data_IF_416052718762
#
_entry.id   IF_416052718762
#
_cell.length_a   1.000
_cell.length_b   1.000
_cell.length_c   1.000
_cell.angle_alpha   90.00
_cell.angle_beta   90.00
_cell.angle_gamma   90.00
#
_symmetry.space_group_name_H-M   'P 1'
#
loop_
_entity.id
_entity.type
_entity.pdbx_description
1 polymer ?
#
# COMPACT_ATOMS: atom_id res chain seq x y z
N UNK A 1 -10.42 25.51 -13.60
CA UNK A 1 -11.73 24.46 -13.80
C UNK A 1 -12.81 24.81 -12.44
N UNK A 2 -14.11 25.24 -12.85
CA UNK A 2 -15.04 26.22 -11.73
C UNK A 2 -15.44 24.84 -11.27
N UNK A 3 -15.02 25.19 -9.36
CA UNK A 3 -16.05 24.37 -8.75
C UNK A 3 -17.50 24.08 -8.55
N UNK A 4 -18.11 23.00 -9.09
CA UNK A 4 -19.23 22.94 -9.23
C UNK A 4 -19.73 23.10 -7.76
N UNK A 5 -20.83 24.23 -7.79
CA UNK A 5 -21.50 24.45 -6.04
C UNK A 5 -22.81 23.42 -6.33
N UNK A 6 -22.80 22.49 -5.24
CA UNK A 6 -24.09 21.59 -4.54
C UNK A 6 -24.82 22.80 -4.10
N UNK A 7 -26.26 22.62 -4.26
CA UNK A 7 -27.71 23.65 -4.10
C UNK A 7 -28.13 22.55 -3.10
N UNK A 8 -28.24 21.44 -3.01
CA UNK A 8 -29.05 20.61 -2.38
C UNK A 8 -28.26 19.56 -1.13
N UNK A 9 -29.06 19.74 0.13
CA UNK A 9 -28.50 18.66 1.30
C UNK A 9 -29.07 18.09 1.38
N UNK A 10 -28.11 16.53 2.06
CA UNK A 10 -29.21 15.59 2.24
C UNK A 10 -28.57 15.30 4.03
N UNK A 11 -29.47 15.69 4.99
CA UNK A 11 -29.22 15.62 6.17
C UNK A 11 -29.77 14.18 7.00
N UNK A 12 -28.92 13.42 7.62
CA UNK A 12 -29.69 12.03 8.19
C UNK A 12 -29.21 12.10 9.67
N UNK A 13 -30.15 12.09 10.16
CA UNK A 13 -29.57 11.51 12.09
C UNK A 13 -29.17 10.46 11.82
N UNK A 14 -27.77 9.96 12.50
CA UNK A 14 -27.52 8.76 12.94
C UNK A 14 -27.32 8.81 14.52
N UNK A 15 -27.65 7.14 14.75
CA UNK A 15 -27.51 6.54 15.99
C UNK A 15 -25.71 6.69 16.29
N UNK A 16 -24.95 6.51 17.63
CA UNK A 16 -23.97 6.97 17.79
C UNK A 16 -22.57 5.79 16.71
N UNK A 17 -23.73 4.31 17.20
CA UNK A 17 -23.20 3.07 16.72
C UNK A 17 -23.10 3.26 15.06
N UNK A 18 -23.90 4.06 14.70
CA UNK A 18 -24.21 4.25 13.05
C UNK A 18 -23.21 4.77 12.25
N UNK A 19 -22.87 6.15 13.41
CA UNK A 19 -22.00 6.96 13.08
C UNK A 19 -20.57 6.27 12.78
N UNK A 20 -20.23 5.73 13.83
CA UNK A 20 -18.95 4.68 13.95
C UNK A 20 -18.44 3.84 13.37
N UNK A 21 -19.45 3.00 12.92
CA UNK A 21 -19.70 2.02 11.34
C UNK A 21 -18.56 2.76 10.44
N UNK A 22 -20.01 3.96 10.16
CA UNK A 22 -19.63 4.81 8.67
C UNK A 22 -18.12 5.18 8.76
N UNK A 23 -18.13 5.88 9.81
CA UNK A 23 -16.61 6.54 9.93
C UNK A 23 -15.06 5.39 9.66
N UNK A 24 -15.77 3.74 10.36
CA UNK A 24 -14.78 2.75 10.23
C UNK A 24 -14.47 3.07 8.79
N UNK A 25 -15.83 2.51 8.12
CA UNK A 25 -15.67 2.31 6.45
C UNK A 25 -15.26 3.42 5.88
N UNK A 26 -15.39 4.13 5.92
CA UNK A 26 -14.76 5.73 5.89
C UNK A 26 -13.02 5.81 5.78
N UNK A 27 -12.17 5.57 6.63
CA UNK A 27 -11.09 5.31 7.08
C UNK A 27 -10.54 4.24 6.51
N UNK A 28 -11.18 3.53 5.82
CA UNK A 28 -10.67 2.37 5.12
C UNK A 28 -10.53 2.45 3.14
N UNK A 29 -10.86 3.83 3.31
CA UNK A 29 -11.12 4.11 1.94
C UNK A 29 -10.22 5.35 1.43
N UNK A 30 -10.35 5.18 0.13
CA UNK A 30 -8.99 6.31 -0.36
C UNK A 30 -9.42 7.62 -0.89
N UNK A 31 -10.29 8.24 0.04
CA UNK A 31 -11.03 8.88 -0.16
C UNK A 31 -11.27 10.61 0.85
N UNK A 32 -10.48 11.82 0.48
CA UNK A 32 -9.72 12.75 1.33
C UNK A 32 -10.85 13.82 1.87
N UNK A 33 -12.35 13.30 1.67
CA UNK A 33 -13.31 13.94 2.06
C UNK A 33 -14.84 13.52 2.31
N UNK A 34 -15.51 13.50 3.49
CA UNK A 34 -16.34 12.39 3.82
C UNK A 34 -17.69 12.54 3.08
N UNK A 35 -17.79 13.81 2.36
CA UNK A 35 -18.89 14.51 1.43
C UNK A 35 -18.51 13.71 0.14
N UNK A 36 -17.54 13.48 -0.43
CA UNK A 36 -17.00 12.48 -1.56
C UNK A 36 -17.42 11.19 -1.59
N UNK A 37 -16.88 11.18 -0.39
CA UNK A 37 -17.19 9.01 0.12
C UNK A 37 -18.77 9.03 0.05
N UNK A 38 -19.97 9.52 1.21
CA UNK A 38 -21.01 9.55 1.47
C UNK A 38 -21.32 9.72 -0.04
N UNK A 39 -21.21 10.59 -0.69
CA UNK A 39 -21.87 10.79 -2.58
C UNK A 39 -21.77 9.33 -3.41
N UNK A 40 -20.68 8.87 -3.05
CA UNK A 40 -20.75 7.64 -3.70
C UNK A 40 -21.49 6.56 -3.36
N UNK A 41 -21.50 6.63 -2.03
CA UNK A 41 -22.15 5.50 -1.10
C UNK A 41 -23.79 5.72 -1.49
N UNK A 42 -24.13 6.88 -1.59
CA UNK A 42 -25.51 7.16 -1.92
C UNK A 42 -25.94 6.77 -2.85
N UNK A 43 -24.81 7.19 -3.88
CA UNK A 43 -25.27 6.89 -5.51
C UNK A 43 -24.80 5.54 -6.01
N UNK A 44 -24.28 4.46 -5.00
CA UNK A 44 -24.61 3.18 -5.41
C UNK A 44 -23.12 2.81 -6.04
N UNK A 45 -22.16 3.83 -6.26
CA UNK A 45 -20.92 3.79 -7.12
C UNK A 45 -20.28 3.02 -5.88
N UNK A 46 -19.06 2.35 -6.79
CA UNK A 46 -17.91 1.24 -6.21
C UNK A 46 -16.92 2.08 -5.64
N UNK A 47 -16.84 2.04 -4.27
CA UNK A 47 -15.87 2.48 -3.28
C UNK A 47 -14.61 2.02 -3.50
N UNK A 48 -13.62 1.97 -3.60
CA UNK A 48 -12.57 1.47 -3.42
C UNK A 48 -11.76 1.92 -2.31
N UNK A 49 -11.73 0.81 -1.57
CA UNK A 49 -10.92 0.24 -0.44
C UNK A 49 -9.86 -0.01 -0.38
N UNK A 50 -8.59 0.56 0.29
CA UNK A 50 -7.28 0.59 0.43
C UNK A 50 -7.52 -0.74 1.41
N UNK A 51 -6.87 -1.85 0.47
CA UNK A 51 -6.27 -3.26 1.31
C UNK A 51 -5.16 -2.83 1.49
N UNK A 52 -4.52 -2.58 2.63
CA UNK A 52 -3.11 -2.77 3.06
C UNK A 52 -2.79 -4.01 3.34
N UNK A 53 -2.23 -4.69 2.58
CA UNK A 53 -1.49 -6.18 2.95
C UNK A 53 -0.12 -6.21 4.19
N UNK A 54 -0.55 -6.40 4.93
CA UNK A 54 0.34 -6.04 6.06
C UNK A 54 0.98 -7.53 5.92
N UNK A 55 1.00 -8.21 5.27
CA UNK A 55 2.19 -9.37 5.15
C UNK A 55 2.92 -9.10 4.19
N UNK A 56 2.60 -8.48 3.08
CA UNK A 56 3.74 -7.85 2.07
C UNK A 56 4.38 -6.80 2.51
N UNK A 57 3.96 -5.82 3.51
CA UNK A 57 4.82 -4.91 4.32
C UNK A 57 6.21 -5.42 4.98
N UNK A 58 5.80 -6.56 5.86
CA UNK A 58 6.38 -7.08 6.88
C UNK A 58 7.37 -8.18 5.80
N UNK A 59 6.98 -8.80 5.06
CA UNK A 59 8.24 -8.86 3.81
C UNK A 59 9.15 -8.41 3.28
N UNK A 60 8.37 -7.10 2.80
CA UNK A 60 9.27 -6.16 2.62
C UNK A 60 10.36 -5.54 3.40
N UNK A 61 10.13 -5.38 4.86
CA UNK A 61 11.21 -4.87 5.87
C UNK A 61 12.04 -5.93 6.25
N UNK A 62 11.49 -7.59 6.05
CA UNK A 62 12.63 -8.74 6.34
C UNK A 62 13.18 -8.48 5.14
N UNK A 63 12.71 -8.27 3.97
CA UNK A 63 13.98 -8.34 2.76
C UNK A 63 14.54 -7.35 2.69
N UNK A 64 14.69 -6.14 2.86
CA UNK A 64 15.65 -5.13 3.16
C UNK A 64 16.62 -5.22 4.60
N UNK A 65 16.37 -6.10 5.38
CA UNK A 65 17.31 -6.47 6.00
C UNK A 65 18.38 -7.58 6.04
N UNK A 66 17.14 -8.51 5.31
CA UNK A 66 18.56 -9.62 4.67
C UNK A 66 19.39 -9.04 3.21
N UNK A 67 18.92 -8.31 2.74
CA UNK A 67 19.89 -7.52 2.26
C UNK A 67 21.13 -6.84 2.82
N UNK A 68 21.06 -6.15 4.12
CA UNK A 68 21.67 -5.55 4.35
C UNK A 68 22.89 -6.62 4.59
N UNK A 69 22.11 -7.40 5.52
CA UNK A 69 23.16 -8.76 6.08
C UNK A 69 23.92 -9.27 4.80
N UNK A 70 23.02 -9.33 3.65
CA UNK A 70 24.61 -10.31 2.63
C UNK A 70 25.40 -9.22 2.63
N UNK A 71 25.08 -7.81 2.30
CA UNK A 71 26.30 -6.64 1.81
C UNK A 71 26.97 -6.89 3.02
N UNK A 72 26.72 -6.66 4.46
CA UNK A 72 27.67 -7.20 5.34
C UNK A 72 28.75 -8.25 5.01
N UNK A 73 27.78 -9.40 4.64
CA UNK A 73 28.80 -10.58 4.66
C UNK A 73 29.58 -10.42 3.40
N UNK A 74 29.35 -10.01 2.06
CA UNK A 74 30.12 -10.08 0.83
C UNK A 74 31.47 -9.31 1.42
N UNK A 75 31.18 -8.27 2.86
CA UNK A 75 32.73 -7.77 2.89
C UNK A 75 34.18 -8.27 3.57
N UNK A 76 33.11 -9.26 4.23
CA UNK A 76 33.86 -10.41 4.44
C UNK A 76 34.57 -11.14 3.68
N UNK A 77 36.36 -11.24 4.38
CA UNK A 77 37.46 -12.12 3.49
C UNK A 77 37.15 -13.24 3.42
N UNK A 78 36.29 -14.10 4.01
CA UNK A 78 36.38 -15.51 3.99
C UNK A 78 35.75 -16.32 2.68
N UNK A 79 35.39 -15.14 1.56
CA UNK A 79 34.58 -15.74 0.30
C UNK A 79 35.57 -15.59 -0.62
N UNK A 80 35.68 -16.65 -1.78
CA UNK A 80 36.46 -16.73 -2.99
C UNK A 80 35.20 -15.52 -3.86
N UNK A 81 36.37 -15.15 -4.56
CA UNK A 81 35.81 -14.36 -6.00
C UNK A 81 34.44 -14.70 -6.66
N UNK A 82 34.46 -16.15 -6.90
CA UNK A 82 33.74 -16.52 -7.70
C UNK A 82 32.45 -16.68 -7.01
N UNK A 83 32.47 -17.18 -5.34
CA UNK A 83 30.99 -17.08 -4.83
C UNK A 83 30.59 -16.01 -4.17
N UNK A 84 31.58 -15.16 -3.99
CA UNK A 84 31.15 -13.61 -4.19
C UNK A 84 30.41 -13.25 -5.21
N UNK A 85 30.63 -13.54 -6.34
CA UNK A 85 30.06 -12.97 -7.64
C UNK A 85 28.50 -13.83 -7.96
N UNK A 86 28.75 -14.97 -7.35
CA UNK A 86 27.21 -15.72 -6.78
C UNK A 86 26.60 -15.01 -6.65
N UNK A 87 26.68 -14.48 -5.35
CA UNK A 87 26.04 -14.18 -3.96
C UNK A 87 25.65 -12.62 -4.94
N UNK A 88 26.44 -11.69 -5.54
CA UNK A 88 25.65 -10.92 -5.82
C UNK A 88 24.51 -10.96 -7.22
N UNK A 89 24.87 -11.60 -7.77
CA UNK A 89 23.93 -12.15 -9.11
C UNK A 89 22.46 -11.94 -7.92
N UNK A 90 22.62 -13.36 -7.12
CA UNK A 90 21.31 -13.48 -6.29
C UNK A 90 20.44 -13.00 -6.01
N UNK A 91 21.45 -11.77 -5.32
CA UNK A 91 21.14 -10.21 -4.63
C UNK A 91 20.39 -9.64 -5.65
N UNK A 92 21.17 -9.59 -6.63
CA UNK A 92 20.38 -8.22 -8.06
C UNK A 92 19.19 -8.88 -8.28
N UNK A 93 18.64 -10.00 -8.53
CA UNK A 93 17.60 -10.95 -8.88
C UNK A 93 16.47 -10.67 -8.17
N UNK A 94 16.90 -10.74 -6.09
CA UNK A 94 15.54 -10.32 -5.10
C UNK A 94 15.64 -9.31 -5.56
N UNK A 95 16.37 -7.88 -5.79
CA UNK A 95 15.97 -6.54 -6.05
C UNK A 95 15.02 -6.42 -6.74
N UNK A 96 15.32 -7.05 -8.18
CA UNK A 96 14.61 -7.29 -9.36
C UNK A 96 12.80 -7.52 -9.24
N UNK A 97 12.58 -8.61 -8.30
CA UNK A 97 11.60 -9.36 -7.64
C UNK A 97 10.61 -8.16 -7.06
N UNK A 98 11.56 -7.76 -5.74
CA UNK A 98 11.25 -6.82 -4.79
C UNK A 98 10.31 -5.96 -5.85
N UNK A 99 11.26 -5.15 -6.57
CA UNK A 99 10.75 -3.79 -7.37
C UNK A 99 9.27 -4.69 -7.58
N UNK A 100 9.23 -5.49 -8.47
CA UNK A 100 7.83 -5.88 -9.18
C UNK A 100 7.00 -6.43 -8.54
N UNK A 101 7.28 -6.93 -7.08
CA UNK A 101 6.48 -7.00 -5.67
C UNK A 101 5.87 -5.66 -5.82
N UNK A 102 6.63 -4.21 -5.16
CA UNK A 102 6.09 -3.03 -4.89
C UNK A 102 5.95 -2.28 -5.86
N UNK A 103 6.55 -2.31 -7.30
CA UNK A 103 5.13 -1.30 -8.21
C UNK A 103 4.10 -1.70 -8.45
N UNK A 104 3.00 -1.10 -7.63
CA UNK A 104 1.15 -1.61 -7.69
C UNK A 104 1.47 -1.86 -9.48
N UNK A 105 0.98 -2.97 -9.93
CA UNK A 105 0.91 -3.30 -11.49
C UNK A 105 -0.25 -1.97 -11.88
N UNK A 106 0.72 -1.19 -12.55
CA UNK A 106 -0.08 0.08 -13.48
C UNK A 106 -0.76 -0.73 -14.87
N UNK A 107 -1.56 -1.66 -14.67
CA UNK A 107 -2.81 -2.42 -15.46
C UNK A 107 -3.88 -1.35 -14.80
N UNK A 108 -3.73 -0.40 -15.79
CA UNK A 108 -5.00 1.00 -16.07
C UNK A 108 -6.36 -0.06 -16.10
#
# INVERSE_FOLDING_TARGET
MGYKRFKRILSVYLDQSEYEKLMENYKATIYKSKASYLRKLVLGQPVAVIYRNRSLDDFIETAVKLRKDLKILLGKETFTTIEKEELKRKMTIIEENLIKIVTPCNHK
#
